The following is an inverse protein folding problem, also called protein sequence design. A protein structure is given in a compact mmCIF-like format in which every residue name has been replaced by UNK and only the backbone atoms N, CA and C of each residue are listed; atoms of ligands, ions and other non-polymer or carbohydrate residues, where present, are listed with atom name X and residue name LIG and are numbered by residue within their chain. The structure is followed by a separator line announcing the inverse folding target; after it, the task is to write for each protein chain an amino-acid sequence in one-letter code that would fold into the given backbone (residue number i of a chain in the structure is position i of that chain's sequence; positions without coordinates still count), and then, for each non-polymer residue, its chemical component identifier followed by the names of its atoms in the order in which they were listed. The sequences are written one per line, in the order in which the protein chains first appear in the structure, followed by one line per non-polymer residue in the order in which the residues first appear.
data_IF_355869270658
#
_entry.id   IF_355869270658
#
_cell.length_a   1.000
_cell.length_b   1.000
_cell.length_c   1.000
_cell.angle_alpha   90.00
_cell.angle_beta   90.00
_cell.angle_gamma   90.00
#
_symmetry.space_group_name_H-M   'P 1'
#
loop_
_entity.id
_entity.type
_entity.pdbx_description
1 polymer ?
#
# COMPACT_ATOMS: atom_id res chain seq x y z
N UNK A 1 -11.06 -2.86 5.85
CA UNK A 1 -10.48 -3.19 4.93
C UNK A 1 -10.47 -4.98 4.84
N UNK A 2 -10.51 -5.62 3.90
CA UNK A 2 -10.29 -6.88 3.76
C UNK A 2 -9.22 -8.17 3.37
N UNK A 3 -8.97 -9.07 3.71
CA UNK A 3 -7.34 -9.16 3.69
C UNK A 3 -6.83 -9.74 2.05
N UNK A 4 -8.38 -10.05 1.46
CA UNK A 4 -8.14 -10.13 -0.29
C UNK A 4 -7.91 -8.91 -1.01
N UNK A 5 -8.10 -7.66 -0.50
CA UNK A 5 -8.27 -6.59 -0.70
C UNK A 5 -7.05 -6.13 -1.02
N UNK A 6 -6.16 -6.17 0.42
CA UNK A 6 -4.66 -6.22 -0.01
C UNK A 6 -3.80 -7.47 -0.40
N UNK A 7 -4.10 -8.45 -0.39
CA UNK A 7 -3.33 -9.34 -1.80
C UNK A 7 -3.11 -8.73 -3.38
N UNK A 8 -4.78 -7.90 -3.75
CA UNK A 8 -5.05 -7.57 -4.71
C UNK A 8 -3.94 -6.46 -5.05
N UNK A 9 -3.99 -5.58 -3.96
CA UNK A 9 -2.85 -4.01 -4.25
C UNK A 9 -1.38 -4.87 -3.90
N UNK A 10 -1.16 -5.66 -3.30
CA UNK A 10 0.24 -6.27 -3.07
C UNK A 10 0.90 -7.21 -4.49
N UNK A 11 -0.01 -7.55 -5.25
CA UNK A 11 0.03 -7.64 -6.86
C UNK A 11 0.77 -6.29 -7.57
N UNK A 12 0.81 -5.15 -7.02
CA UNK A 12 0.97 -3.96 -8.09
C UNK A 12 2.07 -3.74 -7.99
N UNK A 13 2.73 -3.46 -9.09
CA UNK A 13 4.32 -3.37 -9.04
C UNK A 13 5.20 -2.22 -8.55
N UNK A 14 4.28 -1.51 -8.11
CA UNK A 14 4.67 0.02 -7.64
C UNK A 14 4.37 -0.08 -6.23
N UNK A 15 3.64 -1.10 -5.06
CA UNK A 15 2.93 -1.38 -4.18
C UNK A 15 4.16 -1.31 -2.70
N UNK A 16 4.43 -1.06 -1.75
CA UNK A 16 5.36 -1.24 -0.76
C UNK A 16 5.72 -2.92 -0.90
N UNK A 17 6.62 -3.13 -0.95
CA UNK A 17 7.13 -4.52 -0.20
C UNK A 17 7.23 -4.63 1.65
N UNK A 18 6.34 -6.06 1.33
CA UNK A 18 6.41 -6.45 3.48
C UNK A 18 8.08 -6.62 4.05
N UNK A 19 7.79 -5.35 5.18
CA UNK A 19 9.17 -5.54 6.20
C UNK A 19 8.99 -7.39 6.80
N UNK A 20 7.66 -7.44 7.13
CA UNK A 20 8.39 -9.46 7.35
C UNK A 20 7.04 -9.80 6.72
N UNK A 21 7.28 -11.35 6.14
CA UNK A 21 6.56 -11.82 5.39
C UNK A 21 6.86 -13.81 6.52
N UNK A 22 5.24 -13.72 7.10
CA UNK A 22 5.30 -14.75 7.89
C UNK A 22 4.07 -16.07 7.03
N UNK A 23 3.83 -17.35 7.87
CA UNK A 23 3.20 -18.77 7.51
C UNK A 23 2.09 -18.03 7.42
N UNK A 24 1.61 -16.86 7.97
CA UNK A 24 0.19 -16.40 8.12
C UNK A 24 -0.30 -15.66 7.37
N UNK A 25 0.71 -14.40 6.75
CA UNK A 25 0.55 -13.69 6.30
C UNK A 25 1.94 -12.26 5.77
N UNK A 26 1.35 -11.05 5.64
CA UNK A 26 2.02 -10.48 5.52
C UNK A 26 1.84 -8.94 5.62
N UNK A 27 3.10 -8.57 6.45
CA UNK A 27 3.09 -7.09 7.16
C UNK A 27 4.28 -6.29 6.78
N UNK A 28 3.25 -4.62 6.82
CA UNK A 28 3.76 -3.78 6.40
C UNK A 28 4.23 -2.65 7.10
N UNK A 29 5.37 -1.85 6.99
CA UNK A 29 5.22 -0.48 7.58
C UNK A 29 4.40 0.17 7.32
N UNK A 30 3.80 0.84 8.33
CA UNK A 30 2.36 2.18 7.75
C UNK A 30 3.24 3.08 7.24
N UNK A 31 4.61 3.47 7.62
CA UNK A 31 5.50 4.64 6.86
C UNK A 31 4.83 4.74 5.28
N UNK A 32 5.44 2.81 5.13
CA UNK A 32 5.50 2.38 3.55
C UNK A 32 4.14 2.90 2.79
N UNK A 33 3.40 2.18 3.40
CA UNK A 33 1.68 2.41 2.50
C UNK A 33 1.41 3.34 2.57
N UNK A 34 1.43 4.37 3.84
CA UNK A 34 1.01 5.83 3.77
C UNK A 34 1.73 6.74 2.48
N UNK A 35 3.50 6.55 2.69
CA UNK A 35 3.57 6.94 1.15
C UNK A 35 3.54 6.64 0.21
N UNK A 36 3.17 5.67 0.18
CA UNK A 36 2.98 5.19 -1.18
C UNK A 36 1.44 5.52 -1.80
N UNK A 37 0.36 5.83 -0.29
CA UNK A 37 -1.10 6.03 -0.67
C UNK A 37 -0.94 8.03 -0.96
N UNK A 38 0.25 8.36 -0.37
CA UNK A 38 0.21 9.84 -0.89
C UNK A 38 0.94 10.05 -2.20
N UNK A 39 1.88 9.44 -2.47
CA UNK A 39 2.34 9.34 -3.93
C UNK A 39 1.40 8.62 -5.14
N UNK A 40 0.49 7.83 -4.48
CA UNK A 40 -0.51 7.19 -5.65
C UNK A 40 -1.75 8.18 -5.49
N UNK A 41 -2.42 9.15 -5.01
CA UNK A 41 -3.30 10.44 -5.04
C UNK A 41 -2.40 11.43 -6.45
N UNK A 42 -3.46 11.59 -7.38
CA UNK A 42 -2.87 12.64 -8.44
C UNK A 42 -3.10 13.99 -7.44
N UNK A 43 -2.02 14.53 -8.12
CA UNK A 43 -1.82 15.81 -6.81
C UNK A 43 -3.14 16.62 -6.87
N UNK A 44 -4.05 16.61 -5.59
CA UNK A 44 -5.00 17.11 -6.05
C UNK A 44 -5.29 18.84 -5.55
N UNK A 45 -4.32 19.29 -6.61
CA UNK A 45 -3.86 20.79 -6.87
C UNK A 45 -5.53 20.93 -8.21
N UNK A 46 -6.30 20.65 -7.70
CA UNK A 46 -7.65 21.42 -8.15
C UNK A 46 -7.51 22.02 -7.11
N UNK A 47 -7.31 23.79 -6.68
CA UNK A 47 -7.73 24.72 -6.00
C UNK A 47 -9.22 25.32 -7.20
N UNK A 48 -10.43 25.55 -6.38
CA UNK A 48 -11.50 25.73 -7.45
C UNK A 48 -12.57 26.17 -6.11
#
# INVERSE_FOLDING_TARGET
MSRQWVEVLSKRRDFPEPAVVLKAGRIWRTEDVERWAVSRRPDSREEG
#
